data_IF_562976622314
#
_entry.id   IF_562976622314
#
_cell.length_a   1.000
_cell.length_b   1.000
_cell.length_c   1.000
_cell.angle_alpha   90.00
_cell.angle_beta   90.00
_cell.angle_gamma   90.00
#
_symmetry.space_group_name_H-M   'P 1'
#
loop_
_entity.id
_entity.type
_entity.pdbx_description
1 polymer ?
#
# COMPACT_ATOMS: atom_id res chain seq x y z
N UNK A 1 -9.33 -6.70 15.50
CA UNK A 1 -8.06 -5.80 16.34
C UNK A 1 -6.98 -5.35 15.57
N UNK A 2 -6.48 -4.27 15.56
CA UNK A 2 -5.07 -3.77 14.93
C UNK A 2 -3.90 -4.80 15.80
N UNK A 3 -3.18 -5.23 14.56
CA UNK A 3 -1.71 -5.89 15.24
C UNK A 3 -0.73 -4.39 15.63
N UNK A 4 -0.90 -4.40 16.96
CA UNK A 4 0.12 -2.54 16.78
C UNK A 4 1.67 -2.95 16.99
N UNK A 5 2.07 -4.73 17.11
CA UNK A 5 3.37 -4.69 17.13
C UNK A 5 3.38 -4.70 15.72
N UNK A 6 3.08 -5.38 14.99
CA UNK A 6 2.96 -5.49 12.98
C UNK A 6 3.08 -3.84 12.77
N UNK A 7 2.02 -3.64 13.32
CA UNK A 7 1.74 -1.75 12.85
C UNK A 7 2.95 -0.76 13.33
N UNK A 8 3.76 -1.33 14.34
CA UNK A 8 4.78 -0.27 14.67
C UNK A 8 6.02 -0.82 13.75
N UNK A 9 6.47 -1.91 13.57
CA UNK A 9 7.56 -2.72 12.76
C UNK A 9 7.31 -1.51 11.43
N UNK A 10 6.40 -1.90 10.82
CA UNK A 10 6.11 -1.43 9.62
C UNK A 10 6.68 0.23 9.92
N UNK A 11 5.60 1.20 10.41
CA UNK A 11 5.81 2.34 10.46
C UNK A 11 7.57 2.66 11.05
N UNK A 12 8.31 2.25 11.82
CA UNK A 12 9.61 2.07 12.18
C UNK A 12 10.45 1.97 10.93
N UNK A 13 10.07 0.84 9.89
CA UNK A 13 10.60 0.51 8.43
C UNK A 13 10.24 1.74 7.85
N UNK A 14 9.15 2.36 7.58
CA UNK A 14 8.91 3.87 6.71
C UNK A 14 9.90 4.46 7.49
N UNK A 15 9.61 5.23 8.61
CA UNK A 15 10.65 6.25 9.14
C UNK A 15 12.29 5.93 8.81
N UNK A 16 12.64 4.39 9.18
CA UNK A 16 14.11 4.68 8.42
C UNK A 16 14.35 4.98 6.84
N UNK A 17 12.99 3.91 6.42
CA UNK A 17 13.29 4.27 4.48
C UNK A 17 13.17 5.86 4.02
N UNK A 18 12.26 6.98 4.65
CA UNK A 18 12.11 8.17 4.72
C UNK A 18 13.47 9.04 5.22
N UNK A 19 14.37 8.26 6.07
CA UNK A 19 15.12 9.21 6.69
C UNK A 19 16.42 9.67 5.93
N UNK A 20 16.73 10.90 5.56
CA UNK A 20 17.43 11.32 4.69
C UNK A 20 19.02 10.29 5.01
N UNK A 21 19.56 9.44 4.32
CA UNK A 21 20.91 8.67 4.03
C UNK A 21 22.03 9.73 4.82
N UNK A 22 22.02 10.43 5.68
CA UNK A 22 23.52 10.44 6.21
C UNK A 22 24.41 9.45 6.08
N UNK A 23 25.45 9.55 4.61
CA UNK A 23 25.40 8.92 4.28
C UNK A 23 26.92 8.24 5.38
N UNK A 24 26.76 6.90 5.57
CA UNK A 24 27.91 6.44 6.49
C UNK A 24 27.21 6.11 7.96
N UNK A 25 26.53 6.09 8.22
CA UNK A 25 25.82 6.10 9.79
C UNK A 25 24.98 4.55 10.04
N UNK A 26 26.16 3.70 10.59
CA UNK A 26 25.13 2.02 10.62
C UNK A 26 24.33 2.21 11.84
N UNK A 27 23.63 3.26 12.39
CA UNK A 27 22.56 3.37 13.80
C UNK A 27 21.69 3.95 12.79
N UNK A 28 20.04 3.32 13.18
CA UNK A 28 19.10 3.67 12.43
C UNK A 28 18.99 5.10 13.04
N UNK A 29 18.42 5.84 12.09
CA UNK A 29 17.79 7.53 12.32
C UNK A 29 17.01 7.83 14.19
N UNK A 30 17.35 8.80 14.74
CA UNK A 30 16.70 8.81 15.79
C UNK A 30 15.45 8.85 15.67
N UNK A 31 14.37 8.57 16.70
CA UNK A 31 13.18 8.72 16.48
C UNK A 31 12.59 10.47 16.03
N UNK A 32 12.07 10.47 15.16
CA UNK A 32 11.25 11.67 15.22
C UNK A 32 10.53 11.99 16.51
N UNK A 33 10.43 13.80 17.12
CA UNK A 33 9.26 13.73 18.01
C UNK A 33 8.10 13.48 17.56
N UNK A 34 7.14 12.50 18.34
CA UNK A 34 5.73 12.34 18.66
C UNK A 34 4.95 13.62 17.88
N UNK A 35 4.50 13.24 17.30
CA UNK A 35 3.05 14.76 16.49
C UNK A 35 1.49 13.89 16.86
N UNK A 36 1.72 13.34 17.41
CA UNK A 36 0.62 12.63 18.02
C UNK A 36 0.44 13.05 19.40
N UNK A 37 -0.47 14.26 19.82
CA UNK A 37 -0.56 14.81 20.95
C UNK A 37 -1.63 14.59 21.89
N UNK A 38 -2.43 13.69 20.88
CA UNK A 38 -4.26 13.22 21.56
C UNK A 38 -3.77 12.64 22.34
N UNK A 39 -2.69 11.35 23.01
CA UNK A 39 -2.54 10.67 23.53
C UNK A 39 -2.46 11.09 24.99
N UNK A 40 -3.30 11.21 25.27
CA UNK A 40 -3.70 11.62 27.27
C UNK A 40 -2.44 10.13 27.58
N UNK A 41 -1.39 10.03 28.67
CA UNK A 41 -0.83 9.41 29.34
C UNK A 41 -1.86 10.03 30.85
N UNK A 42 -2.43 8.89 31.21
CA UNK A 42 -3.41 9.02 32.58
C UNK A 42 -4.18 10.27 31.99
N UNK A 43 -4.86 10.85 33.44
CA UNK A 43 -6.02 12.56 32.99
C UNK A 43 -4.71 14.33 32.87
N UNK A 44 -3.80 13.51 32.41
CA UNK A 44 -3.03 15.04 31.88
C UNK A 44 -2.68 14.73 30.31
N UNK A 45 -2.69 15.80 30.01
CA UNK A 45 -2.43 16.34 28.42
C UNK A 45 -1.03 16.29 29.00
N UNK A 46 0.02 16.21 27.96
CA UNK A 46 0.92 16.65 28.42
C UNK A 46 1.82 17.32 27.56
N UNK A 47 1.96 18.54 28.14
CA UNK A 47 2.22 19.98 27.39
C UNK A 47 3.36 19.71 26.47
N UNK A 48 3.15 20.14 25.15
CA UNK A 48 3.86 20.40 24.47
C UNK A 48 5.09 21.92 24.22
N UNK A 49 5.87 21.66 24.54
CA UNK A 49 7.00 22.95 24.11
C UNK A 49 7.16 23.22 22.82
N UNK A 50 7.58 24.54 22.83
CA UNK A 50 8.43 25.38 21.00
C UNK A 50 9.49 24.29 21.47
N UNK A 51 10.30 24.28 22.73
CA UNK A 51 11.66 23.61 22.69
C UNK A 51 11.60 22.46 21.92
N UNK A 52 10.83 21.70 22.76
CA UNK A 52 10.39 20.07 22.04
C UNK A 52 10.77 19.98 20.60
N UNK A 53 10.61 20.85 19.55
CA UNK A 53 10.80 21.32 18.58
C UNK A 53 11.68 22.03 17.94
N UNK A 54 12.60 22.30 18.41
CA UNK A 54 14.01 23.39 18.29
C UNK A 54 14.87 22.35 16.87
N UNK A 55 15.24 23.67 16.43
CA UNK A 55 16.25 22.83 15.22
C UNK A 55 17.22 21.90 15.03
N UNK A 56 17.72 21.04 16.22
CA UNK A 56 18.43 19.94 16.09
C UNK A 56 17.42 18.67 16.68
N UNK A 57 16.45 19.03 16.66
CA UNK A 57 15.21 18.02 16.85
C UNK A 57 14.75 17.59 15.50
N UNK A 58 14.91 18.09 14.27
CA UNK A 58 14.24 17.80 13.16
C UNK A 58 14.75 16.99 12.13
N UNK A 59 14.22 15.27 12.47
CA UNK A 59 14.81 14.52 11.52
C UNK A 59 14.61 14.88 9.86
N UNK A 60 15.64 15.47 9.04
CA UNK A 60 15.18 15.59 7.42
C UNK A 60 14.83 14.30 7.09
N UNK A 61 13.11 14.03 6.69
CA UNK A 61 12.79 13.34 5.93
C UNK A 61 12.27 13.18 4.43
N UNK A 62 12.47 12.40 3.38
CA UNK A 62 12.35 12.52 2.29
C UNK A 62 10.66 12.54 2.29
N UNK A 63 9.74 13.17 1.97
CA UNK A 63 8.52 13.01 2.51
C UNK A 63 7.69 13.04 1.63
N UNK A 64 8.27 12.55 0.16
CA UNK A 64 7.50 11.89 -1.14
C UNK A 64 7.39 10.53 -1.31
N UNK A 65 6.41 10.56 -0.17
CA UNK A 65 5.62 8.94 0.15
C UNK A 65 4.20 9.19 0.02
N UNK A 66 3.37 8.56 -0.70
CA UNK A 66 2.40 8.15 -0.40
C UNK A 66 1.77 6.64 0.04
N UNK A 67 0.96 6.82 1.12
CA UNK A 67 0.57 5.52 1.81
C UNK A 67 -0.56 5.12 1.27
N UNK A 68 -0.75 3.80 1.25
CA UNK A 68 -2.19 3.73 1.19
C UNK A 68 -2.54 2.07 1.92
N UNK A 69 -3.47 2.26 2.63
CA UNK A 69 -3.41 0.87 3.24
C UNK A 69 -4.95 0.36 2.76
N UNK A 70 -5.16 -1.02 2.86
CA UNK A 70 -6.44 -1.71 2.80
C UNK A 70 -7.50 -1.62 3.76
N UNK A 71 -8.74 -1.64 3.66
CA UNK A 71 -9.45 -1.79 4.74
C UNK A 71 -9.33 -3.09 5.48
N UNK A 72 -8.98 -3.83 4.98
CA UNK A 72 -8.97 -5.49 5.36
C UNK A 72 -10.34 -5.83 6.18
N UNK A 73 -10.00 -6.68 7.20
CA UNK A 73 -11.19 -7.09 7.89
C UNK A 73 -12.44 -5.95 8.68
N UNK A 74 -11.69 -4.64 9.03
CA UNK A 74 -12.66 -3.76 9.05
C UNK A 74 -13.88 -2.99 8.27
N UNK A 75 -13.68 -3.14 7.02
CA UNK A 75 -14.25 -2.74 6.00
C UNK A 75 -15.12 -3.94 5.01
N UNK A 76 -14.23 -5.25 4.95
CA UNK A 76 -15.06 -6.44 4.57
C UNK A 76 -16.13 -6.75 4.92
N UNK A 77 -16.03 -7.35 6.08
CA UNK A 77 -17.47 -7.37 7.24
C UNK A 77 -18.57 -6.33 7.05
N UNK A 78 -18.50 -5.66 7.05
CA UNK A 78 -19.86 -4.56 6.85
C UNK A 78 -20.22 -4.75 5.61
N UNK A 79 -19.46 -4.24 4.60
CA UNK A 79 -19.41 -4.00 2.92
C UNK A 79 -20.49 -5.50 2.38
N UNK A 80 -19.70 -6.58 3.05
CA UNK A 80 -20.26 -8.23 2.37
C UNK A 80 -21.80 -8.37 3.18
N UNK A 81 -21.64 -7.91 4.09
CA UNK A 81 -23.20 -8.29 5.01
C UNK A 81 -24.07 -7.24 4.50
N UNK A 82 -23.96 -6.19 4.23
CA UNK A 82 -24.90 -5.25 3.38
C UNK A 82 -25.04 -4.95 2.09
N UNK A 83 -24.29 -5.59 1.27
CA UNK A 83 -24.23 -5.54 -0.26
C UNK A 83 -23.46 -4.38 -0.92
N UNK A 84 -22.83 -3.32 -0.08
CA UNK A 84 -22.33 -1.60 -0.32
C UNK A 84 -21.77 -2.11 -1.77
N UNK A 85 -20.92 -2.96 -1.84
CA UNK A 85 -20.35 -3.75 -3.21
C UNK A 85 -20.74 -3.93 -4.20
N UNK A 86 -22.12 -4.09 -3.98
CA UNK A 86 -23.02 -4.81 -5.63
C UNK A 86 -24.00 -3.39 -5.56
N UNK A 87 -23.95 -2.32 -4.88
CA UNK A 87 -24.89 -1.38 -5.21
C UNK A 87 -26.15 -1.55 -4.62
N UNK A 88 -26.82 -0.50 -5.24
CA UNK A 88 -28.30 -0.25 -3.96
C UNK A 88 -28.36 0.56 -3.14
N UNK A 89 -27.85 2.07 -3.40
CA UNK A 89 -27.59 2.72 -2.43
C UNK A 89 -29.16 3.12 -1.84
N UNK A 90 -30.13 3.20 -2.19
CA UNK A 90 -31.71 3.83 -2.60
C UNK A 90 -31.94 2.25 -1.67
N UNK A 91 -31.88 1.58 -1.35
CA UNK A 91 -31.71 0.17 -0.28
C UNK A 91 -31.14 0.67 0.89
N UNK A 92 -32.04 0.30 1.95
CA UNK A 92 -31.67 1.22 3.73
C UNK A 92 -30.86 0.01 4.31
N UNK A 93 -30.47 -1.07 3.99
CA UNK A 93 -29.18 -2.00 4.38
C UNK A 93 -28.67 -1.53 3.77
N UNK A 94 -28.32 -1.43 2.39
CA UNK A 94 -26.80 -0.78 1.67
C UNK A 94 -25.91 0.22 2.14
N UNK A 95 -27.53 1.29 2.32
CA UNK A 95 -26.76 2.81 2.87
C UNK A 95 -26.39 2.37 4.41
N UNK A 96 -26.95 1.83 5.46
CA UNK A 96 -26.37 1.84 6.86
C UNK A 96 -25.01 0.87 6.76
N UNK A 97 -25.29 -0.37 5.75
CA UNK A 97 -23.68 -0.39 5.68
C UNK A 97 -22.96 0.07 5.21
N UNK A 98 -22.94 1.58 4.28
CA UNK A 98 -21.93 1.90 3.71
C UNK A 98 -21.67 3.26 4.71
N UNK A 99 -22.27 3.69 5.34
CA UNK A 99 -22.02 4.76 6.44
C UNK A 99 -20.90 3.61 7.34
N UNK A 100 -21.54 2.46 7.89
CA UNK A 100 -20.70 1.64 8.52
C UNK A 100 -19.34 1.12 8.41
N UNK A 101 -19.48 0.87 6.81
CA UNK A 101 -18.40 0.49 6.39
C UNK A 101 -16.93 1.82 6.42
N UNK A 102 -17.45 3.52 6.09
CA UNK A 102 -16.82 4.03 5.79
C UNK A 102 -16.34 4.63 7.25
N UNK A 103 -16.79 4.46 8.58
CA UNK A 103 -16.81 4.76 9.90
C UNK A 103 -15.79 3.41 10.19
N UNK A 104 -15.75 2.67 9.77
CA UNK A 104 -14.69 1.59 10.14
C UNK A 104 -13.44 1.74 9.65
N UNK A 105 -13.12 2.30 8.09
CA UNK A 105 -11.89 2.55 7.53
C UNK A 105 -11.40 3.85 8.24
N UNK A 106 -12.07 4.45 7.90
CA UNK A 106 -11.36 6.16 8.57
C UNK A 106 -11.11 5.71 10.04
N UNK A 107 -11.68 4.97 10.94
CA UNK A 107 -11.10 4.68 12.31
C UNK A 107 -9.77 4.06 11.99
N UNK A 108 -9.87 2.84 11.55
CA UNK A 108 -8.61 2.59 10.72
C UNK A 108 -7.82 3.46 10.49
N UNK A 109 -7.74 4.05 9.22
CA UNK A 109 -6.73 5.48 8.84
C UNK A 109 -6.18 6.11 10.32
N UNK A 110 -7.15 6.54 10.91
CA UNK A 110 -6.67 7.18 11.88
C UNK A 110 -5.76 6.80 12.84
N UNK A 111 -5.54 5.31 13.14
CA UNK A 111 -5.24 4.46 13.68
C UNK A 111 -3.40 4.68 12.74
N UNK A 112 -3.64 4.37 12.13
CA UNK A 112 -2.45 4.30 11.20
C UNK A 112 -1.63 5.66 10.94
N UNK A 113 -2.42 6.35 11.20
CA UNK A 113 -2.02 8.21 10.60
C UNK A 113 -1.29 8.03 12.16
N UNK A 114 -1.89 7.89 13.56
CA UNK A 114 -1.48 8.23 14.92
C UNK A 114 -0.20 7.23 14.92
N UNK A 115 0.30 5.91 14.43
CA UNK A 115 1.13 5.30 14.65
C UNK A 115 2.42 5.68 13.68
N UNK A 116 1.79 6.25 12.96
CA UNK A 116 3.18 7.11 11.56
C UNK A 116 4.09 8.51 12.46
N UNK A 117 2.93 8.90 13.11
CA UNK A 117 2.66 10.75 13.92
C UNK A 117 3.88 10.62 15.14
N UNK A 118 3.80 8.55 15.75
CA UNK A 118 4.18 8.60 16.35
C UNK A 118 5.87 8.29 16.35
N UNK A 119 6.06 7.78 15.14
CA UNK A 119 7.38 7.67 14.89
C UNK A 119 8.26 9.40 13.88
N UNK A 120 7.38 10.58 14.28
CA UNK A 120 7.95 11.48 13.67
C UNK A 120 7.49 11.48 12.57
N UNK A 121 6.70 10.62 11.47
CA UNK A 121 6.35 11.04 10.26
C UNK A 121 5.13 12.07 10.09
N UNK A 122 5.36 13.30 9.65
CA UNK A 122 4.36 14.05 9.07
C UNK A 122 3.25 13.35 8.29
N UNK A 123 2.20 12.88 9.02
CA UNK A 123 1.48 11.82 7.98
C UNK A 123 -0.13 12.84 7.98
N UNK A 124 -0.77 12.69 7.14
CA UNK A 124 -2.09 13.21 7.05
C UNK A 124 -3.30 12.02 6.66
N UNK A 125 -4.14 11.72 7.09
CA UNK A 125 -5.43 10.94 6.28
C UNK A 125 -6.06 11.41 5.48
N UNK A 126 -6.61 10.69 4.40
CA UNK A 126 -7.14 11.37 3.30
C UNK A 126 -8.10 10.21 3.06
N UNK A 127 -9.61 10.37 3.28
CA UNK A 127 -10.42 9.32 2.30
C UNK A 127 -11.19 10.10 1.12
N UNK A 128 -10.65 8.57 0.51
CA UNK A 128 -11.27 9.25 -1.44
C UNK A 128 -12.40 9.53 -1.05
N UNK A 129 -13.60 8.97 -0.45
CA UNK A 129 -14.79 9.86 -0.73
C UNK A 129 -14.88 11.51 -0.17
N UNK A 130 -14.05 11.62 1.00
CA UNK A 130 -14.23 12.94 1.17
C UNK A 130 -13.46 13.95 0.07
N UNK A 131 -12.72 13.18 -0.76
CA UNK A 131 -11.55 14.69 -1.62
C UNK A 131 -12.52 13.79 -2.91
N UNK A 132 -13.44 13.46 -2.99
CA UNK A 132 -14.80 13.67 -4.52
C UNK A 132 -13.79 12.38 -5.14
N UNK A 133 -13.72 11.14 -5.04
CA UNK A 133 -13.49 10.02 -5.70
C UNK A 133 -14.55 9.40 -6.20
N UNK A 134 -14.87 9.11 -7.01
CA UNK A 134 -15.84 8.21 -7.58
C UNK A 134 -15.54 7.31 -8.49
N UNK A 135 -16.42 6.20 -8.49
CA UNK A 135 -16.08 4.80 -10.06
C UNK A 135 -17.32 5.28 -10.89
N UNK A 136 -16.90 4.01 -11.76
CA UNK A 136 -18.25 3.91 -12.58
C UNK A 136 -17.98 2.21 -13.32
N UNK A 137 -18.69 1.64 -12.97
CA UNK A 137 -18.64 -0.44 -13.34
C UNK A 137 -17.28 -0.97 -12.18
N UNK A 138 -16.86 0.43 -10.81
CA UNK A 138 -16.40 -0.21 -10.07
C UNK A 138 -14.71 0.37 -10.95
N UNK A 139 -14.70 0.98 -11.83
CA UNK A 139 -13.11 1.77 -12.16
C UNK A 139 -13.47 3.44 -11.82
N UNK A 140 -12.32 4.18 -11.52
CA UNK A 140 -12.08 5.01 -11.21
C UNK A 140 -12.73 6.02 -12.10
N UNK A 141 -13.76 6.77 -12.24
CA UNK A 141 -14.15 7.92 -12.82
C UNK A 141 -14.23 8.82 -12.46
N UNK A 142 -13.56 9.35 -11.05
CA UNK A 142 -13.29 11.16 -10.77
C UNK A 142 -12.41 10.34 -9.94
N UNK A 143 -11.16 11.15 -9.94
CA UNK A 143 -10.23 10.84 -8.59
C UNK A 143 -9.32 12.87 -8.62
N UNK A 144 -10.03 13.43 -7.98
CA UNK A 144 -9.35 14.63 -7.63
C UNK A 144 -7.97 14.90 -6.92
N UNK A 145 -6.67 14.68 -7.37
CA UNK A 145 -5.06 14.39 -7.11
C UNK A 145 -4.69 15.50 -6.21
N UNK A 146 -5.34 17.10 -6.53
CA UNK A 146 -4.97 18.03 -6.30
C UNK A 146 -4.33 18.12 -4.44
N UNK A 147 -5.47 17.87 -3.66
CA UNK A 147 -5.01 17.68 -2.53
C UNK A 147 -3.90 17.06 -1.92
N UNK A 148 -3.43 15.51 -2.73
CA UNK A 148 -2.52 14.84 -2.45
C UNK A 148 -1.49 15.77 -2.79
N UNK A 149 -1.56 15.90 -4.15
CA UNK A 149 -0.13 17.01 -4.51
C UNK A 149 0.09 17.74 -3.42
N UNK A 150 -0.98 18.85 -2.89
CA UNK A 150 -0.71 19.90 -2.41
C UNK A 150 -0.23 19.71 -0.77
N UNK A 151 -0.39 18.25 -0.19
CA UNK A 151 0.00 17.86 0.87
C UNK A 151 1.76 17.90 0.91
N UNK A 152 1.91 16.67 -0.68
CA UNK A 152 3.22 16.30 -0.64
C UNK A 152 3.75 17.63 -0.74
N UNK A 153 3.13 18.42 -1.67
CA UNK A 153 4.13 19.90 -1.66
C UNK A 153 4.21 20.48 0.10
N UNK A 154 3.57 20.93 0.96
CA UNK A 154 3.81 21.19 1.94
C UNK A 154 4.22 20.05 2.87
N UNK A 155 4.75 19.06 2.39
CA UNK A 155 6.00 18.41 3.49
C UNK A 155 5.40 17.38 4.15
N UNK A 156 3.94 16.81 3.57
CA UNK A 156 2.99 15.99 4.21
C UNK A 156 3.47 14.61 3.57
N UNK A 157 2.98 13.54 4.61
CA UNK A 157 2.64 12.40 3.90
C UNK A 157 1.32 11.83 3.63
N UNK A 158 0.43 11.44 2.31
CA UNK A 158 -0.59 11.43 2.20
C UNK A 158 -0.80 9.74 2.72
N UNK A 159 -1.99 9.49 3.86
CA UNK A 159 -2.54 8.30 3.80
C UNK A 159 -3.93 7.90 3.27
N UNK A 160 -4.02 7.45 2.39
CA UNK A 160 -5.22 6.89 1.93
C UNK A 160 -5.71 5.37 2.36
N UNK A 161 -6.78 4.78 1.83
CA UNK A 161 -7.26 3.77 2.44
C UNK A 161 -8.49 3.50 1.19
N UNK A 162 -8.55 2.08 1.28
CA UNK A 162 -9.60 1.41 0.81
C UNK A 162 -10.72 1.69 1.26
N UNK A 163 -11.67 2.21 0.35
CA UNK A 163 -13.09 3.46 0.67
C UNK A 163 -14.53 2.97 -0.07
N UNK A 164 -15.44 2.97 0.77
CA UNK A 164 -16.43 3.02 0.01
C UNK A 164 -17.29 4.30 -0.43
N UNK A 165 -17.28 4.42 -1.78
CA UNK A 165 -17.51 5.56 -2.31
C UNK A 165 -18.78 5.35 -3.39
N UNK A 166 -19.22 6.09 -4.12
CA UNK A 166 -20.16 6.77 -5.15
C UNK A 166 -19.79 5.96 -6.17
N UNK A 167 -21.07 5.41 -7.07
CA UNK A 167 -20.55 4.74 -8.15
C UNK A 167 -21.90 4.92 -8.96
N UNK A 168 -21.47 5.47 -10.40
CA UNK A 168 -22.49 6.24 -11.08
C UNK A 168 -23.36 5.35 -11.94
N UNK A 169 -23.08 4.37 -11.74
CA UNK A 169 -24.31 3.45 -12.49
C UNK A 169 -25.02 2.48 -11.50
N UNK A 170 -24.10 2.25 -10.43
CA UNK A 170 -24.62 1.38 -9.37
C UNK A 170 -24.99 2.14 -7.82
N UNK A 171 -24.69 3.15 -7.82
CA UNK A 171 -24.80 4.39 -6.83
C UNK A 171 -23.45 4.46 -5.78
N UNK A 172 -23.22 3.02 -5.35
CA UNK A 172 -22.03 2.84 -4.26
C UNK A 172 -21.54 1.68 -4.71
N UNK A 173 -19.77 1.46 -4.28
CA UNK A 173 -19.12 0.16 -4.50
C UNK A 173 -18.42 0.41 -3.51
N UNK A 174 -17.13 -0.45 -2.99
CA UNK A 174 -15.93 -0.56 -2.71
C UNK A 174 -14.64 -0.13 -3.56
N UNK A 175 -13.94 1.12 -3.36
CA UNK A 175 -12.76 1.32 -3.99
C UNK A 175 -11.77 0.82 -3.52
N UNK A 176 -11.21 -0.27 -4.13
CA UNK A 176 -10.15 -1.13 -3.03
C UNK A 176 -8.36 -0.31 -3.16
N UNK A 177 -7.42 -0.81 -2.26
CA UNK A 177 -6.47 0.42 -1.84
C UNK A 177 -5.44 0.18 -3.47
N UNK A 178 -5.12 -1.17 -3.57
CA UNK A 178 -4.54 -1.59 -4.94
C UNK A 178 -5.22 -0.59 -6.38
N UNK A 179 -6.06 -0.57 -6.76
CA UNK A 179 -7.10 0.43 -7.73
C UNK A 179 -6.48 1.87 -7.35
N UNK A 180 -6.69 2.39 -5.68
CA UNK A 180 -6.34 3.88 -5.68
C UNK A 180 -4.65 3.20 -6.17
N UNK A 181 -3.91 2.60 -5.34
CA UNK A 181 -2.23 2.99 -6.06
C UNK A 181 -1.92 2.98 -7.66
N UNK A 182 -2.56 2.16 -8.02
CA UNK A 182 -2.51 2.05 -9.60
C UNK A 182 -2.98 3.48 -10.21
N UNK A 183 -3.99 4.13 -9.60
CA UNK A 183 -4.79 5.68 -10.53
C UNK A 183 -3.35 6.76 -9.70
N UNK A 184 -2.98 6.63 -8.34
CA UNK A 184 -1.96 7.53 -7.93
C UNK A 184 -0.59 7.49 -8.69
N UNK A 185 -0.21 6.07 -9.26
CA UNK A 185 1.12 5.48 -10.08
C UNK A 185 0.86 6.22 -11.61
N UNK A 186 -0.45 5.79 -12.14
CA UNK A 186 -0.40 6.87 -13.31
C UNK A 186 -0.30 8.73 -13.38
N UNK A 187 -0.30 9.06 -12.27
CA UNK A 187 -0.63 10.60 -11.83
C UNK A 187 0.27 11.03 -11.47
N UNK A 188 1.17 10.30 -10.36
CA UNK A 188 2.38 10.83 -9.67
C UNK A 188 3.54 9.96 -10.25
N UNK A 189 3.68 9.67 -11.06
CA UNK A 189 4.37 8.63 -11.62
C UNK A 189 5.70 8.53 -10.72
N UNK A 190 6.07 7.77 -9.71
CA UNK A 190 6.44 6.94 -8.74
C UNK A 190 7.75 6.90 -9.40
N UNK A 191 8.65 6.71 -8.44
CA UNK A 191 10.03 6.21 -8.94
C UNK A 191 9.92 4.24 -8.66
N UNK A 192 9.10 3.65 -7.71
CA UNK A 192 8.43 2.33 -7.25
C UNK A 192 7.73 2.77 -6.49
N UNK A 193 6.79 1.57 -6.76
CA UNK A 193 5.38 1.33 -5.82
C UNK A 193 6.25 0.11 -5.04
N UNK A 194 5.44 -0.04 -3.38
CA UNK A 194 5.79 -1.59 -2.92
C UNK A 194 4.27 -1.66 -2.47
N UNK A 195 3.85 -3.11 -2.44
CA UNK A 195 3.06 -3.70 -1.64
C UNK A 195 3.70 -4.73 -0.59
N UNK A 196 3.58 -4.12 0.67
CA UNK A 196 3.59 -4.87 1.74
C UNK A 196 2.12 -6.19 2.13
N UNK A 197 2.90 -7.02 2.05
CA UNK A 197 1.96 -8.52 2.13
C UNK A 197 1.90 -8.78 3.57
N UNK A 198 1.69 -10.09 3.91
CA UNK A 198 1.80 -11.16 4.85
C UNK A 198 2.23 -12.20 4.42
N UNK A 199 2.90 -12.47 3.10
CA UNK A 199 3.36 -13.46 2.29
C UNK A 199 4.87 -12.81 2.01
N UNK A 200 6.10 -13.46 1.93
CA UNK A 200 6.88 -12.82 0.93
C UNK A 200 6.96 -12.06 -0.65
N UNK A 201 6.10 -12.76 -1.43
CA UNK A 201 5.79 -12.20 -2.54
C UNK A 201 4.58 -12.98 -3.41
N UNK A 202 4.38 -13.02 -4.40
CA UNK A 202 3.90 -14.18 -5.13
C UNK A 202 4.18 -15.91 -5.42
N UNK A 203 3.16 -16.67 -5.54
CA UNK A 203 3.82 -17.92 -5.09
C UNK A 203 3.56 -18.56 -6.72
N UNK A 204 3.59 -20.17 -7.01
CA UNK A 204 3.07 -20.51 -7.98
C UNK A 204 1.68 -21.29 -7.75
N UNK A 205 1.71 -21.43 -6.14
CA UNK A 205 0.90 -22.47 -5.65
C UNK A 205 0.69 -21.49 -4.13
N UNK A 206 -0.33 -21.97 -3.27
CA UNK A 206 -0.36 -21.35 -2.07
C UNK A 206 0.55 -21.50 -1.35
N UNK A 207 1.17 -20.49 -0.56
CA UNK A 207 2.17 -20.48 0.18
C UNK A 207 2.54 -21.49 1.52
N UNK A 208 1.26 -22.10 1.85
CA UNK A 208 1.02 -23.33 2.64
C UNK A 208 1.63 -24.19 2.14
N UNK A 209 1.34 -24.44 1.14
CA UNK A 209 2.11 -25.91 0.14
C UNK A 209 3.54 -25.79 0.37
N UNK A 210 4.00 -27.06 1.36
CA UNK A 210 5.83 -27.31 1.03
C UNK A 210 6.50 -27.36 -0.36
N UNK A 211 5.86 -27.47 -1.44
CA UNK A 211 6.44 -27.23 -2.51
C UNK A 211 6.38 -26.07 -3.08
N UNK A 212 5.68 -24.83 -2.69
CA UNK A 212 5.35 -23.63 -3.18
C UNK A 212 6.64 -23.32 -3.59
N UNK A 213 6.71 -22.14 -4.64
CA UNK A 213 7.95 -21.80 -5.39
C UNK A 213 8.01 -20.20 -5.22
N UNK A 214 8.31 -19.48 -4.52
CA UNK A 214 8.11 -18.02 -4.36
C UNK A 214 8.46 -17.61 -5.99
N UNK A 215 7.82 -16.60 -6.60
CA UNK A 215 8.58 -16.10 -8.23
C UNK A 215 8.78 -14.92 -8.12
N UNK A 216 9.92 -14.49 -8.58
CA UNK A 216 11.28 -13.63 -8.13
C UNK A 216 10.81 -12.52 -8.99
N UNK A 217 10.39 -12.74 -10.12
CA UNK A 217 10.60 -12.15 -11.11
C UNK A 217 9.81 -12.11 -11.82
N UNK A 218 8.51 -11.23 -12.42
CA UNK A 218 7.60 -10.93 -13.10
C UNK A 218 7.60 -9.98 -14.42
N UNK A 219 7.47 -10.20 -15.80
CA UNK A 219 7.75 -9.27 -17.22
C UNK A 219 6.19 -8.72 -17.56
N UNK A 220 6.19 -7.92 -17.58
CA UNK A 220 4.51 -7.14 -18.20
C UNK A 220 5.02 -6.72 -20.16
N UNK A 221 4.22 -7.36 -20.72
CA UNK A 221 5.02 -6.87 -22.24
C UNK A 221 3.70 -5.97 -22.42
N UNK A 222 3.65 -4.99 -23.67
CA UNK A 222 2.84 -4.03 -23.72
C UNK A 222 1.84 -4.12 -24.19
N UNK A 223 1.45 -5.51 -24.65
CA UNK A 223 -0.31 -5.48 -24.45
C UNK A 223 -0.71 -6.44 -22.91
N UNK A 224 0.00 -5.92 -22.26
CA UNK A 224 -0.33 -6.57 -20.92
C UNK A 224 -0.48 -8.12 -20.65
N UNK A 225 -0.35 -8.25 -21.54
CA UNK A 225 0.66 -10.03 -21.15
C UNK A 225 1.77 -9.80 -20.17
N UNK A 226 1.87 -11.17 -19.38
CA UNK A 226 3.26 -11.35 -18.32
C UNK A 226 3.72 -12.20 -18.61
N UNK A 227 4.49 -12.67 -18.14
CA UNK A 227 5.47 -13.98 -17.58
C UNK A 227 6.47 -13.98 -16.82
N UNK A 228 6.66 -15.38 -16.01
CA UNK A 228 7.63 -15.23 -15.21
C UNK A 228 8.83 -15.60 -15.65
N UNK A 229 10.00 -14.81 -15.12
CA UNK A 229 11.43 -14.76 -15.86
C UNK A 229 12.22 -15.37 -14.66
N UNK A 230 11.99 -15.45 -13.50
CA UNK A 230 13.02 -16.20 -12.35
C UNK A 230 11.61 -16.84 -11.43
N UNK A 231 11.75 -18.02 -10.84
CA UNK A 231 13.02 -18.90 -11.48
C UNK A 231 12.56 -18.99 -12.74
N UNK A 232 13.66 -19.82 -13.69
CA UNK A 232 13.29 -20.20 -15.24
C UNK A 232 12.58 -21.51 -14.80
N UNK A 233 10.89 -21.78 -15.02
CA UNK A 233 10.26 -22.96 -14.68
C UNK A 233 10.56 -23.59 -15.90
N UNK A 234 11.33 -23.82 -16.51
CA UNK A 234 11.50 -24.88 -17.29
C UNK A 234 10.39 -25.94 -17.85
N UNK A 235 10.30 -26.56 -16.37
CA UNK A 235 9.05 -27.41 -16.44
C UNK A 235 7.64 -27.07 -17.24
N UNK A 236 7.45 -25.98 -17.10
CA UNK A 236 6.12 -25.31 -17.35
C UNK A 236 5.66 -24.13 -18.21
N UNK A 237 6.55 -24.84 -19.57
CA UNK A 237 5.96 -24.55 -21.27
C UNK A 237 4.60 -24.94 -21.80
N UNK A 238 3.72 -25.14 -20.88
CA UNK A 238 2.24 -24.56 -21.28
C UNK A 238 1.67 -23.46 -20.28
N UNK A 239 0.94 -22.82 -20.90
CA UNK A 239 0.82 -21.65 -20.23
C UNK A 239 0.53 -21.69 -18.73
N UNK A 240 1.14 -20.96 -17.84
CA UNK A 240 1.23 -20.97 -16.47
C UNK A 240 -0.01 -19.92 -16.50
N UNK A 241 -1.50 -20.98 -16.66
CA UNK A 241 -2.60 -20.18 -15.92
C UNK A 241 -1.61 -20.15 -14.73
N UNK A 242 -1.13 -18.92 -14.05
CA UNK A 242 -0.87 -18.68 -12.66
C UNK A 242 -2.76 -19.00 -11.77
N UNK A 243 -2.86 -19.88 -11.43
CA UNK A 243 -3.69 -20.69 -10.93
C UNK A 243 -3.27 -19.92 -9.70
N UNK A 244 -3.53 -18.72 -9.35
CA UNK A 244 -3.43 -18.08 -7.89
C UNK A 244 -4.56 -18.47 -7.61
N UNK A 245 -4.13 -19.40 -6.33
CA UNK A 245 -4.90 -20.35 -6.33
C UNK A 245 -6.54 -19.39 -6.05
N UNK A 246 -7.46 -20.28 -6.29
CA UNK A 246 -8.42 -20.40 -5.96
C UNK A 246 -8.81 -20.31 -4.77
N UNK A 247 -8.21 -20.54 -3.85
CA UNK A 247 -8.25 -20.71 -1.96
C UNK A 247 -7.41 -19.19 -1.47
N UNK A 248 -7.33 -18.14 -2.18
CA UNK A 248 -7.15 -16.71 -1.93
C UNK A 248 -8.97 -16.31 -1.69
N UNK A 249 -9.54 -16.74 -0.75
CA UNK A 249 -11.31 -16.76 -0.65
C UNK A 249 -11.46 -15.56 -0.73
N UNK A 250 -10.26 -13.95 -0.85
CA UNK A 250 -10.50 -12.66 -0.75
C UNK A 250 -9.72 -12.01 -2.46
N UNK A 251 -9.37 -13.16 -3.73
CA UNK A 251 -8.80 -11.90 -4.61
C UNK A 251 -7.72 -11.34 -4.59
N UNK A 252 -7.59 -10.99 -3.08
CA UNK A 252 -6.46 -9.92 -2.93
C UNK A 252 -5.65 -10.23 -3.69
N UNK A 253 -4.43 -11.58 -4.39
CA UNK A 253 -3.17 -11.66 -4.51
C UNK A 253 -3.65 -11.13 -6.16
N UNK A 254 -4.78 -11.68 -6.41
CA UNK A 254 -5.00 -11.37 -8.23
C UNK A 254 -5.08 -10.41 -8.53
N UNK A 255 -5.75 -9.56 -7.91
CA UNK A 255 -6.27 -8.08 -8.01
C UNK A 255 -4.87 -7.31 -7.62
N UNK A 256 -3.61 -7.56 -6.48
CA UNK A 256 -2.95 -6.91 -6.67
C UNK A 256 -1.86 -7.09 -8.01
N UNK A 257 -1.51 -8.46 -8.20
CA UNK A 257 -0.44 -8.35 -9.31
C UNK A 257 -1.40 -8.15 -10.51
N UNK A 258 -2.77 -7.92 -10.90
CA UNK A 258 -3.21 -7.10 -11.91
C UNK A 258 -2.87 -5.67 -11.89
N UNK A 259 -3.08 -4.99 -10.49
CA UNK A 259 -2.98 -3.91 -10.75
C UNK A 259 -1.66 -3.66 -10.83
N UNK A 260 -0.39 -4.36 -10.36
CA UNK A 260 0.57 -3.90 -10.22
C UNK A 260 1.35 -4.15 -11.78
N UNK A 261 0.89 -5.36 -12.85
CA UNK A 261 1.11 -5.21 -14.18
C UNK A 261 0.61 -3.92 -14.91
N UNK A 262 -0.41 -3.31 -14.19
CA UNK A 262 -0.94 -1.90 -15.10
C UNK A 262 0.12 -0.65 -14.39
N UNK A 263 0.49 -0.78 -13.57
CA UNK A 263 1.72 0.06 -13.14
C UNK A 263 2.72 -0.03 -13.62
N UNK A 264 3.36 -1.68 -13.60
CA UNK A 264 4.79 -1.90 -14.79
C UNK A 264 4.51 -1.38 -16.16
N UNK A 265 4.01 -1.66 -16.41
CA UNK A 265 3.57 -0.55 -18.04
C UNK A 265 4.04 0.41 -18.07
N UNK A 266 3.82 1.25 -17.20
CA UNK A 266 4.06 2.57 -17.41
C UNK A 266 5.80 2.34 -16.89
N UNK A 267 6.63 1.61 -16.96
CA UNK A 267 8.18 1.85 -16.69
C UNK A 267 8.47 1.84 -15.09
N UNK A 268 7.41 1.57 -14.10
CA UNK A 268 7.65 2.10 -12.63
C UNK A 268 7.76 0.29 -12.44
N UNK A 269 9.00 0.14 -11.62
CA UNK A 269 9.21 -1.47 -10.95
C UNK A 269 8.15 -1.38 -9.74
N UNK A 270 7.59 -3.00 -9.68
CA UNK A 270 7.02 -2.93 -8.18
C UNK A 270 7.07 -4.20 -7.81
N UNK A 271 7.00 -3.47 -6.23
CA UNK A 271 7.69 -4.52 -5.56
C UNK A 271 6.53 -5.30 -4.40
N UNK A 272 6.59 -6.84 -4.50
CA UNK A 272 5.56 -7.38 -3.26
C UNK A 272 6.58 -8.05 -2.95
N UNK A 273 6.44 -7.59 -1.34
CA UNK A 273 7.25 -8.23 -0.29
C UNK A 273 6.55 -8.09 0.94
N UNK A 274 6.83 -9.37 2.32
CA UNK A 274 6.62 -9.42 3.14
C UNK A 274 6.15 -7.86 4.22
N UNK A 275 5.69 -7.91 4.90
CA UNK A 275 5.29 -6.20 5.59
C UNK A 275 6.78 -6.68 7.09
N UNK A 276 7.59 -6.10 7.70
CA UNK A 276 8.27 -6.24 9.05
C UNK A 276 9.35 -6.97 8.76
N UNK A 277 9.84 -7.31 7.84
CA UNK A 277 10.84 -7.75 7.03
C UNK A 277 12.14 -6.80 6.83
N UNK A 278 13.11 -7.50 6.28
CA UNK A 278 14.55 -7.06 6.03
C UNK A 278 14.14 -6.70 4.71
N UNK A 279 13.73 -7.28 3.60
CA UNK A 279 13.23 -7.47 2.68
C UNK A 279 12.30 -6.17 2.32
N UNK A 280 11.25 -5.91 3.18
CA UNK A 280 10.31 -5.20 2.91
C UNK A 280 11.28 -3.40 3.22
N UNK A 281 12.23 -3.40 4.05
CA UNK A 281 12.90 -2.62 4.48
C UNK A 281 13.90 -1.98 3.04
N UNK A 282 14.50 -2.57 2.85
CA UNK A 282 15.20 -2.68 1.49
C UNK A 282 14.34 -2.25 0.26
N UNK A 283 13.07 -3.22 0.01
CA UNK A 283 12.32 -2.35 -0.63
C UNK A 283 12.25 -0.88 -1.13
N UNK A 284 11.65 -0.52 0.12
CA UNK A 284 11.06 1.02 1.15
C UNK A 284 12.12 1.98 0.53
N UNK A 285 13.27 1.28 1.01
CA UNK A 285 14.33 2.25 0.69
C UNK A 285 14.82 2.43 -1.22
N UNK A 286 14.43 1.75 -2.06
CA UNK A 286 14.70 1.47 -3.45
C UNK A 286 15.93 0.72 -3.49
N UNK A 287 16.21 -0.05 -2.92
CA UNK A 287 17.46 -0.77 -2.81
C UNK A 287 17.93 -2.49 -2.96
N UNK A 288 16.53 -2.88 -4.00
CA UNK A 288 16.43 -4.00 -4.35
C UNK A 288 16.96 -3.96 -5.76
N UNK A 289 18.52 -4.06 -6.22
CA UNK A 289 19.56 -4.45 -6.90
C UNK A 289 18.48 -5.99 -7.99
N UNK A 290 19.03 -5.83 -9.00
CA UNK A 290 18.48 -6.80 -9.90
C UNK A 290 19.03 -8.55 -10.16
N UNK A 291 20.00 -8.14 -8.85
CA UNK A 291 20.84 -9.45 -8.99
C UNK A 291 20.76 -10.53 -7.51
N UNK A 292 20.59 -9.46 -6.76
CA UNK A 292 20.35 -10.15 -5.10
C UNK A 292 19.74 -11.58 -5.30
N UNK A 293 20.19 -12.52 -4.78
CA UNK A 293 20.22 -13.77 -4.78
C UNK A 293 18.77 -13.94 -3.58
N UNK A 294 19.59 -12.86 -2.41
CA UNK A 294 19.22 -12.66 -1.07
C UNK A 294 17.94 -12.05 -0.76
N UNK A 295 17.42 -10.95 -1.59
CA UNK A 295 16.28 -10.62 -1.53
C UNK A 295 15.12 -11.32 -1.84
N UNK A 296 14.17 -11.52 -0.75
CA UNK A 296 12.98 -12.47 -0.90
C UNK A 296 11.52 -11.65 -1.02
N UNK A 297 11.48 -11.72 -1.94
CA UNK A 297 10.13 -10.56 -2.73
C UNK A 297 9.46 -11.37 -4.32
N UNK A 298 8.78 -10.37 -4.62
CA UNK A 298 8.48 -10.20 -5.87
C UNK A 298 8.35 -9.10 -6.56
N UNK A 299 9.71 -8.75 -7.99
CA UNK A 299 9.79 -8.01 -8.88
C UNK A 299 8.38 -7.69 -10.15
N UNK A 300 7.64 -6.83 -10.25
CA UNK A 300 6.80 -6.71 -11.32
C UNK A 300 7.61 -5.41 -12.24
N UNK A 301 8.21 -6.07 -13.58
CA UNK A 301 8.52 -4.52 -14.12
C UNK A 301 8.14 -5.19 -15.93
N UNK A 302 8.30 -3.87 -16.36
CA UNK A 302 8.08 -3.92 -18.18
C UNK A 302 9.70 -4.62 -18.90
N UNK A 303 8.86 -5.51 -19.41
CA UNK A 303 9.52 -6.30 -20.33
C UNK A 303 10.76 -5.23 -21.21
N UNK A 304 10.45 -3.31 -20.94
CA UNK A 304 11.56 -2.84 -21.71
C UNK A 304 13.03 -2.17 -20.82
N UNK A 305 12.47 -3.10 -19.43
CA UNK A 305 13.16 -2.42 -18.18
C UNK A 305 14.21 -3.88 -17.78
N UNK A 306 13.51 -5.20 -18.34
CA UNK A 306 14.16 -6.16 -18.11
C UNK A 306 15.28 -6.65 -18.28
N UNK A 307 16.34 -6.77 -17.51
CA UNK A 307 17.74 -7.22 -17.74
C UNK A 307 17.61 -8.09 -19.32
N UNK A 308 18.21 -7.66 -20.30
CA UNK A 308 18.26 -8.70 -21.01
C UNK A 308 19.36 -10.17 -20.71
N UNK A 309 18.31 -10.96 -21.01
CA UNK A 309 18.72 -12.62 -20.45
C UNK A 309 20.17 -12.81 -21.24
N UNK A 310 21.39 -12.66 -20.81
CA UNK A 310 22.74 -13.46 -21.67
C UNK A 310 23.01 -14.55 -22.02
#
# INVERSE_FOLDING_TARGET
>A
SINEESLGSVCAQLREAMASSSIGSASPPPRGISMDWSRRSGDRILPVSVDDFGEHSAVDFDNNFVIVHGAGSFGHFQASTSGVHKGGLHLPLVKAGFVATRISVTSLNLEIVRALAREGIPSVGMSPFACGWSTQKRNVASADAAQIIHSLSAGFVPVLHGDAVLDHLQGCTILSGDVIIRHLAQLLIPKYVVFLTDVLGVYDRPPSDPNAILIREIVVDEDGSWSVLKPTLEHLKKEVEITVAAHDTTGGMETKISEAAVIARLGIDVYITKAGTEHSLRALKGQVDNDTEDWLGTVIRSSKHAPLSA
#
